data_IF_623618341174
#
_entry.id   IF_623618341174
#
_cell.length_a   1.000
_cell.length_b   1.000
_cell.length_c   1.000
_cell.angle_alpha   90.00
_cell.angle_beta   90.00
_cell.angle_gamma   90.00
#
_symmetry.space_group_name_H-M   'P 1'
#
loop_
_entity.id
_entity.type
_entity.pdbx_description
1 polymer ?
#
# COMPACT_ATOMS: atom_id res chain seq x y z
N UNK A 1 -7.93 -7.96 21.47
CA UNK A 1 -9.80 -7.51 22.07
C UNK A 1 -9.97 -8.95 22.94
N UNK A 2 -9.70 -10.31 22.60
CA UNK A 2 -10.16 -11.57 23.50
C UNK A 2 -9.76 -11.21 24.78
N UNK A 3 -8.41 -11.21 24.66
CA UNK A 3 -7.92 -11.12 26.40
C UNK A 3 -8.06 -9.75 27.17
N UNK A 4 -8.93 -9.00 26.68
CA UNK A 4 -9.89 -8.08 27.76
C UNK A 4 -11.47 -8.46 28.06
N UNK A 5 -11.56 -9.88 27.17
CA UNK A 5 -13.27 -10.44 28.04
C UNK A 5 -12.98 -11.52 29.10
N UNK A 6 -13.79 -11.44 30.16
CA UNK A 6 -13.58 -12.98 31.17
C UNK A 6 -12.74 -12.44 32.16
N UNK A 7 -12.82 -11.14 32.22
CA UNK A 7 -11.29 -10.83 34.13
C UNK A 7 -12.46 -10.86 35.22
N UNK A 8 -13.62 -11.50 35.06
CA UNK A 8 -14.49 -12.29 36.47
C UNK A 8 -14.96 -13.99 36.65
N UNK A 9 -15.68 -14.22 37.35
CA UNK A 9 -15.87 -15.50 37.25
C UNK A 9 -16.98 -16.04 36.19
N UNK A 10 -16.98 -15.16 35.11
CA UNK A 10 -17.87 -15.54 34.00
C UNK A 10 -17.01 -15.67 32.59
N UNK A 11 -17.47 -16.73 31.90
CA UNK A 11 -16.48 -16.53 30.52
C UNK A 11 -16.67 -15.04 29.53
N UNK A 12 -16.23 -14.62 29.57
CA UNK A 12 -15.79 -13.33 28.33
C UNK A 12 -16.26 -14.13 27.28
N UNK A 13 -17.25 -13.38 26.27
CA UNK A 13 -17.80 -13.82 24.99
C UNK A 13 -17.47 -12.64 23.60
N UNK A 14 -16.71 -13.03 23.02
CA UNK A 14 -16.10 -11.90 21.78
C UNK A 14 -16.94 -12.37 20.48
N UNK A 15 -17.73 -11.30 19.96
CA UNK A 15 -18.12 -11.32 18.78
C UNK A 15 -17.33 -10.86 17.40
N UNK A 16 -17.29 -11.29 16.39
CA UNK A 16 -16.65 -10.86 15.51
C UNK A 16 -17.87 -10.51 14.24
N UNK A 17 -17.82 -9.11 13.58
CA UNK A 17 -18.98 -9.47 12.86
C UNK A 17 -18.34 -8.80 11.36
N UNK A 18 -18.55 -9.46 10.75
CA UNK A 18 -17.73 -9.89 9.28
C UNK A 18 -18.68 -9.61 8.14
N UNK A 19 -18.61 -9.28 6.41
CA UNK A 19 -19.48 -9.64 5.54
C UNK A 19 -18.48 -10.87 4.87
N UNK A 20 -17.32 -11.39 5.39
CA UNK A 20 -17.26 -12.70 4.91
C UNK A 20 -17.17 -13.33 5.75
N UNK A 21 -17.40 -14.56 6.75
CA UNK A 21 -17.26 -15.53 8.13
C UNK A 21 -16.46 -16.62 7.52
N UNK A 22 -16.36 -17.30 6.32
CA UNK A 22 -16.07 -17.87 5.79
C UNK A 22 -14.02 -17.74 5.23
N UNK A 23 -13.81 -16.22 5.57
CA UNK A 23 -12.24 -16.08 5.28
C UNK A 23 -11.49 -16.96 6.25
N UNK A 24 -10.40 -17.37 5.59
CA UNK A 24 -9.62 -18.24 6.44
C UNK A 24 -8.68 -17.53 7.89
N UNK A 25 -9.19 -16.44 7.95
CA UNK A 25 -8.14 -15.73 9.04
C UNK A 25 -9.57 -15.85 10.31
N UNK A 26 -10.47 -15.35 9.30
CA UNK A 26 -11.86 -15.60 10.18
C UNK A 26 -11.83 -16.91 11.24
N UNK A 27 -12.04 -18.19 10.48
CA UNK A 27 -12.20 -19.49 10.99
C UNK A 27 -10.91 -19.79 11.75
N UNK A 28 -9.77 -19.52 11.77
CA UNK A 28 -8.17 -19.39 12.35
C UNK A 28 -8.77 -19.48 13.90
N UNK A 29 -9.27 -17.64 13.80
CA UNK A 29 -9.38 -16.99 15.14
C UNK A 29 -10.42 -17.41 15.92
N UNK A 30 -11.44 -18.25 15.25
CA UNK A 30 -12.72 -18.85 15.93
C UNK A 30 -12.20 -20.35 16.67
N UNK A 31 -10.98 -21.03 15.52
CA UNK A 31 -10.50 -22.27 16.45
C UNK A 31 -9.28 -22.00 17.19
N UNK A 32 -9.17 -20.84 17.68
CA UNK A 32 -8.01 -20.01 18.24
C UNK A 32 -6.88 -20.97 17.37
N UNK A 33 -6.38 -20.93 16.37
CA UNK A 33 -5.35 -21.77 15.68
C UNK A 33 -4.28 -20.57 14.94
N UNK A 34 -3.45 -20.07 16.00
CA UNK A 34 -2.37 -18.60 15.44
C UNK A 34 -1.57 -19.59 14.48
N UNK A 35 -1.44 -21.06 15.13
CA UNK A 35 0.25 -21.73 14.37
C UNK A 35 -0.52 -21.31 12.92
N UNK A 36 -1.81 -21.88 12.40
CA UNK A 36 -2.48 -22.30 11.38
C UNK A 36 -2.49 -21.05 10.29
N UNK A 37 -3.35 -20.04 11.15
CA UNK A 37 -2.81 -18.42 10.36
C UNK A 37 -2.01 -18.26 9.92
N UNK A 38 -1.00 -18.27 10.88
CA UNK A 38 0.77 -17.77 10.22
C UNK A 38 0.75 -18.47 9.25
N UNK A 39 0.69 -19.40 8.90
CA UNK A 39 1.63 -20.07 7.78
C UNK A 39 0.80 -20.14 6.29
N UNK A 40 -0.40 -19.99 6.66
CA UNK A 40 -1.16 -19.68 5.53
C UNK A 40 -1.37 -18.06 5.19
N UNK A 41 -0.90 -17.24 6.10
CA UNK A 41 -0.57 -15.47 6.07
C UNK A 41 0.75 -15.49 5.31
N UNK A 42 1.53 -16.52 5.82
CA UNK A 42 3.12 -15.68 5.41
C UNK A 42 3.20 -16.57 3.53
N UNK A 43 2.40 -17.64 3.59
CA UNK A 43 2.29 -18.59 1.91
C UNK A 43 1.78 -17.42 1.09
N UNK A 44 0.56 -16.74 1.40
CA UNK A 44 -0.36 -15.88 0.71
C UNK A 44 0.65 -14.23 0.44
N UNK A 45 1.68 -13.69 1.40
CA UNK A 45 2.54 -12.79 1.59
C UNK A 45 3.95 -13.24 0.75
N UNK A 46 3.95 -14.26 0.07
CA UNK A 46 5.05 -14.75 -0.54
C UNK A 46 4.76 -14.94 -2.12
N UNK A 47 3.93 -15.57 -1.88
CA UNK A 47 2.83 -15.62 -3.27
C UNK A 47 2.72 -14.18 -3.91
N UNK A 48 1.85 -13.51 -3.12
CA UNK A 48 1.85 -11.93 -3.62
C UNK A 48 2.89 -10.98 -3.45
N UNK A 49 3.94 -11.23 -2.85
CA UNK A 49 4.98 -9.91 -2.59
C UNK A 49 4.69 -9.19 -2.22
N UNK A 50 4.61 -9.57 -0.98
CA UNK A 50 4.53 -8.72 0.04
C UNK A 50 5.05 -8.79 1.54
N UNK A 51 5.63 -8.11 1.93
CA UNK A 51 6.64 -8.11 3.80
C UNK A 51 5.93 -9.43 4.08
N UNK A 52 7.06 -9.79 5.08
CA UNK A 52 8.47 -9.27 4.74
C UNK A 52 9.41 -9.78 3.84
N UNK A 53 8.52 -10.46 2.82
CA UNK A 53 9.54 -10.89 1.44
C UNK A 53 9.69 -10.17 0.31
N UNK A 54 8.90 -8.95 0.43
CA UNK A 54 9.25 -7.62 -0.25
C UNK A 54 9.11 -6.61 0.72
N UNK A 55 9.97 -4.98 0.04
CA UNK A 55 9.32 -3.86 0.20
C UNK A 55 8.56 -3.11 -0.18
N UNK A 56 7.84 -2.48 -0.23
CA UNK A 56 6.31 -1.78 -0.75
C UNK A 56 6.64 0.13 -0.70
N UNK A 57 7.18 0.24 -2.03
CA UNK A 57 7.06 1.88 -1.90
C UNK A 57 5.81 2.46 -2.50
N UNK A 58 4.89 3.17 -2.29
CA UNK A 58 3.76 3.74 -2.91
C UNK A 58 3.89 5.29 -3.12
N UNK A 59 3.50 5.38 -4.49
CA UNK A 59 3.82 6.97 -4.90
C UNK A 59 2.23 7.47 -4.83
N UNK A 60 1.79 8.56 -4.50
CA UNK A 60 0.23 9.01 -4.46
C UNK A 60 0.66 10.35 -5.37
N UNK A 61 0.21 10.62 -6.19
CA UNK A 61 -0.11 12.02 -7.06
C UNK A 61 -1.54 12.41 -6.74
N UNK A 62 -1.34 13.18 -6.38
CA UNK A 62 -2.99 14.26 -6.34
C UNK A 62 -3.05 15.76 -6.81
N UNK A 63 -4.14 15.71 -7.65
CA UNK A 63 -4.19 17.69 -7.93
C UNK A 63 -5.76 17.39 -8.27
N UNK A 64 -6.43 18.74 -8.48
CA UNK A 64 -8.20 19.25 -8.60
C UNK A 64 -8.34 19.04 -10.29
N UNK A 65 -7.18 18.98 -11.01
CA UNK A 65 -7.41 18.78 -12.74
C UNK A 65 -6.98 16.93 -13.14
N UNK A 66 -7.75 16.36 -12.84
CA UNK A 66 -7.82 14.65 -13.49
C UNK A 66 -6.72 14.63 -14.42
N UNK A 67 -6.61 15.66 -15.62
CA UNK A 67 -5.68 15.55 -16.51
C UNK A 67 -4.34 15.73 -15.96
N UNK A 68 -3.73 16.83 -15.67
CA UNK A 68 -2.95 16.65 -14.36
C UNK A 68 -1.83 15.45 -13.81
N UNK A 69 -3.43 14.92 -12.78
CA UNK A 69 -2.81 13.74 -12.15
C UNK A 69 -2.14 12.67 -13.53
N UNK A 70 -2.57 12.25 -13.92
CA UNK A 70 -2.97 11.42 -15.41
C UNK A 70 -1.58 11.42 -15.93
N UNK A 71 -0.94 12.71 -16.40
CA UNK A 71 0.31 13.12 -16.91
C UNK A 71 1.35 13.42 -15.98
N UNK A 72 1.30 13.45 -14.93
CA UNK A 72 2.22 13.62 -13.50
C UNK A 72 2.25 11.85 -13.12
N UNK A 73 1.17 11.30 -12.97
CA UNK A 73 1.37 9.57 -13.08
C UNK A 73 2.08 9.12 -13.81
N UNK A 74 1.72 9.45 -15.28
CA UNK A 74 2.53 8.60 -16.58
C UNK A 74 4.19 9.23 -16.33
N UNK A 75 4.39 10.18 -15.90
CA UNK A 75 6.01 10.79 -15.81
C UNK A 75 6.95 10.10 -14.39
N UNK A 76 5.80 9.99 -13.52
CA UNK A 76 6.34 9.11 -12.79
C UNK A 76 6.73 7.78 -12.72
N UNK A 77 5.72 7.04 -13.36
CA UNK A 77 5.78 5.58 -14.14
C UNK A 77 7.28 5.49 -14.97
N UNK A 78 7.19 6.77 -15.82
CA UNK A 78 8.41 6.13 -16.66
C UNK A 78 9.49 6.70 -15.75
N UNK A 79 10.11 7.77 -15.21
CA UNK A 79 10.73 7.92 -14.49
C UNK A 79 11.21 6.35 -13.37
N UNK A 80 10.29 5.86 -12.92
CA UNK A 80 10.45 4.69 -12.01
C UNK A 80 11.19 3.45 -13.05
N UNK A 81 10.51 2.98 -14.20
CA UNK A 81 10.84 2.22 -15.31
C UNK A 81 12.41 2.50 -15.64
N UNK A 82 13.10 3.81 -15.98
CA UNK A 82 14.40 4.15 -15.95
C UNK A 82 15.21 3.83 -14.82
N UNK A 83 14.85 3.66 -13.91
CA UNK A 83 16.14 3.96 -12.50
C UNK A 83 15.77 2.00 -11.71
N UNK A 84 14.52 1.14 -12.13
CA UNK A 84 14.38 -0.10 -11.48
C UNK A 84 15.09 -0.88 -12.55
N UNK A 85 15.50 -2.07 -11.87
CA UNK A 85 15.69 -3.21 -13.09
C UNK A 85 13.93 -4.11 -12.78
N UNK A 86 14.45 -4.74 -13.71
CA UNK A 86 13.37 -5.63 -13.91
C UNK A 86 12.57 -6.78 -12.89
N UNK A 87 13.68 -6.90 -11.44
CA UNK A 87 13.29 -7.37 -10.59
C UNK A 87 12.24 -6.89 -9.62
N UNK A 88 12.25 -5.17 -10.04
CA UNK A 88 11.10 -5.01 -9.36
C UNK A 88 9.95 -4.73 -9.64
N UNK A 89 8.82 -4.59 -9.62
CA UNK A 89 6.95 -5.05 -10.18
C UNK A 89 6.38 -3.44 -9.48
N UNK A 90 6.47 -2.80 -10.75
CA UNK A 90 6.03 -1.53 -10.88
C UNK A 90 4.49 -1.70 -11.38
N UNK A 91 3.27 -1.74 -10.41
CA UNK A 91 2.03 -1.55 -10.65
C UNK A 91 1.25 -0.21 -10.89
N UNK A 92 0.50 0.14 -11.67
CA UNK A 92 -0.06 1.30 -12.43
C UNK A 92 0.44 2.16 -13.15
N UNK A 93 -0.11 3.17 -13.36
CA UNK A 93 -0.81 4.29 -12.73
C UNK A 93 -2.21 3.79 -12.43
N UNK A 94 -2.47 3.62 -11.67
CA UNK A 94 -4.46 3.64 -11.16
C UNK A 94 -4.92 4.54 -10.34
N UNK A 95 -6.13 4.37 -10.32
CA UNK A 95 -6.76 5.40 -9.51
C UNK A 95 -7.06 4.90 -7.93
N UNK A 96 -6.44 5.45 -6.68
CA UNK A 96 -6.18 5.39 -5.42
C UNK A 96 -7.29 4.71 -5.27
N UNK A 97 -7.02 4.03 -4.05
CA UNK A 97 -8.54 3.61 -3.54
C UNK A 97 -9.87 4.49 -2.99
N UNK A 98 -9.16 5.41 -2.40
CA UNK A 98 -9.99 6.80 -3.08
C UNK A 98 -9.13 7.91 -3.38
N UNK A 99 -10.22 7.71 -4.92
CA UNK A 99 -9.30 8.31 -6.12
C UNK A 99 -9.82 9.65 -5.36
N UNK A 100 -11.02 10.14 -5.05
CA UNK A 100 -11.61 11.64 -4.89
C UNK A 100 -11.40 11.51 -3.04
N UNK A 101 -10.34 13.15 -2.53
CA UNK A 101 -10.48 13.19 -1.44
C UNK A 101 -10.17 14.71 -1.19
N UNK A 102 -10.87 15.51 -0.60
CA UNK A 102 -11.28 17.21 -0.83
C UNK A 102 -10.97 18.08 -2.40
N UNK A 103 -11.71 17.62 -2.95
CA UNK A 103 -11.95 17.86 -4.28
C UNK A 103 -10.65 17.53 -5.02
N UNK A 104 -9.64 16.68 -4.60
CA UNK A 104 -9.05 16.66 -5.59
C UNK A 104 -8.49 15.02 -5.93
N UNK A 105 -8.03 14.60 -7.60
CA UNK A 105 -7.96 13.47 -7.87
C UNK A 105 -6.79 12.48 -7.49
N UNK A 106 -6.95 11.66 -7.23
CA UNK A 106 -5.64 10.78 -6.93
C UNK A 106 -5.39 9.13 -7.51
N UNK A 107 -3.82 9.22 -7.86
CA UNK A 107 -3.56 8.38 -8.74
C UNK A 107 -2.67 7.70 -8.21
N UNK A 108 -2.26 6.22 -7.72
CA UNK A 108 -1.15 5.76 -7.52
C UNK A 108 -0.59 4.23 -7.75
N UNK A 109 1.09 4.38 -7.72
CA UNK A 109 1.95 3.88 -8.43
C UNK A 109 2.59 2.55 -6.90
N UNK A 110 2.24 1.61 -7.05
CA UNK A 110 2.71 0.56 -6.28
C UNK A 110 4.04 -0.22 -6.61
N UNK A 111 5.29 0.01 -5.93
CA UNK A 111 6.57 -0.59 -6.06
C UNK A 111 6.70 -1.80 -5.35
N UNK A 112 6.63 -3.06 -5.26
CA UNK A 112 7.15 -4.08 -4.71
C UNK A 112 8.74 -4.49 -5.50
N UNK A 113 9.47 -4.45 -4.34
CA UNK A 113 10.64 -4.60 -4.68
C UNK A 113 11.80 -5.46 -3.06
N UNK A 114 13.08 -6.09 -4.02
CA UNK A 114 13.93 -6.80 -2.71
C UNK A 114 15.23 -5.93 -2.40
N UNK A 115 15.86 -5.11 -3.52
CA UNK A 115 16.63 -4.82 -3.56
C UNK A 115 17.22 -4.17 -4.73
N UNK A 116 16.61 -2.64 -4.59
CA UNK A 116 16.92 -1.93 -5.89
C UNK A 116 18.18 -0.42 -5.78
N UNK A 117 19.16 -0.84 -6.33
CA UNK A 117 19.73 0.46 -5.83
C UNK A 117 19.89 2.25 -6.76
N UNK A 118 18.83 2.23 -8.20
CA UNK A 118 18.31 2.67 -8.62
C UNK A 118 17.35 3.47 -8.22
N UNK A 119 16.74 2.93 -6.75
CA UNK A 119 14.88 3.48 -6.40
C UNK A 119 15.58 4.79 -5.31
N UNK A 120 16.36 4.83 -4.51
CA UNK A 120 17.10 6.51 -3.99
C UNK A 120 17.15 7.00 -5.00
N UNK A 121 18.09 7.41 -6.49
CA UNK A 121 17.69 8.29 -6.82
C UNK A 121 16.76 8.77 -7.99
N UNK A 122 16.03 7.48 -8.18
CA UNK A 122 14.79 7.77 -8.29
C UNK A 122 14.02 8.90 -7.66
N UNK A 123 13.97 8.45 -6.19
CA UNK A 123 12.78 8.82 -5.27
C UNK A 123 13.41 10.41 -4.73
N UNK A 124 14.75 10.52 -5.22
CA UNK A 124 15.43 12.30 -5.04
C UNK A 124 14.85 12.77 -6.10
N UNK A 125 15.20 12.20 -7.08
CA UNK A 125 15.01 12.95 -8.51
C UNK A 125 12.96 13.63 -8.51
N UNK A 126 12.16 12.59 -8.10
CA UNK A 126 10.94 12.65 -8.33
C UNK A 126 10.69 13.89 -7.21
N UNK A 127 11.17 13.28 -6.19
CA UNK A 127 10.84 14.43 -4.75
C UNK A 127 11.35 15.85 -4.85
N UNK A 128 12.58 16.07 -5.86
CA UNK A 128 12.96 17.32 -5.72
C UNK A 128 11.99 17.97 -7.20
N UNK A 129 11.69 17.42 -8.00
CA UNK A 129 11.19 17.80 -9.11
C UNK A 129 9.25 18.18 -9.18
N UNK A 130 8.80 17.15 -7.99
CA UNK A 130 7.36 17.30 -7.89
C UNK A 130 7.60 18.95 -6.87
N UNK A 131 8.36 18.96 -5.78
CA UNK A 131 8.54 19.81 -4.75
C UNK A 131 8.25 21.30 -5.69
N UNK A 132 8.37 21.25 -6.64
CA UNK A 132 8.72 22.53 -7.42
C UNK A 132 7.40 22.56 -8.54
N UNK A 133 6.48 21.41 -8.55
CA UNK A 133 5.50 21.26 -9.24
C UNK A 133 4.26 21.61 -8.18
N UNK A 134 4.62 21.22 -6.63
CA UNK A 134 3.90 21.58 -5.60
C UNK A 134 3.67 23.22 -5.32
N UNK A 135 4.50 23.51 -5.39
CA UNK A 135 4.67 25.06 -5.00
C UNK A 135 4.07 25.67 -6.25
N UNK A 136 4.41 25.57 -7.43
CA UNK A 136 3.97 26.24 -8.24
C UNK A 136 2.12 25.83 -9.07
N UNK A 137 2.03 24.73 -9.19
CA UNK A 137 0.68 24.65 -9.37
C UNK A 137 0.12 23.42 -8.56
N UNK A 138 0.47 23.40 -7.57
CA UNK A 138 -0.28 22.33 -6.31
C UNK A 138 -0.39 20.63 -6.95
N UNK A 139 0.59 20.60 -7.78
CA UNK A 139 0.40 19.07 -8.12
C UNK A 139 1.71 18.17 -6.66
N UNK A 140 0.66 17.51 -6.39
CA UNK A 140 1.48 17.13 -4.94
C UNK A 140 1.78 15.40 -5.32
N UNK A 141 2.89 15.03 -4.64
CA UNK A 141 3.20 14.06 -5.35
C UNK A 141 3.87 13.67 -3.65
N UNK A 142 3.10 12.13 -3.44
CA UNK A 142 3.24 11.75 -2.00
C UNK A 142 4.13 10.15 -1.85
N UNK A 143 4.96 10.43 -1.53
CA UNK A 143 5.84 9.26 -1.29
C UNK A 143 5.78 8.54 0.13
N UNK A 144 5.12 7.02 0.12
CA UNK A 144 4.87 6.19 1.42
C UNK A 144 5.81 4.86 1.57
N UNK A 145 6.86 5.32 2.38
CA UNK A 145 7.90 3.93 2.45
C UNK A 145 7.32 2.79 3.39
N UNK A 146 6.85 1.88 2.84
CA UNK A 146 6.69 0.44 3.51
C UNK A 146 5.29 1.00 4.08
N UNK A 147 3.74 0.82 3.38
CA UNK A 147 3.08 1.51 3.53
C UNK A 147 2.11 0.45 4.60
N UNK A 148 1.47 1.22 5.64
CA UNK A 148 0.69 0.10 6.62
C UNK A 148 -0.41 -0.24 5.86
N UNK A 149 -1.08 0.69 5.19
CA UNK A 149 -2.48 0.61 4.15
C UNK A 149 -2.02 1.35 2.74
N UNK A 150 -2.92 0.81 2.27
CA UNK A 150 -2.98 0.64 0.56
C UNK A 150 -3.95 1.27 0.20
N UNK A 151 -4.73 2.29 0.78
CA UNK A 151 -5.79 3.07 0.96
C UNK A 151 -5.47 4.28 -0.12
#
# INVERSE_FOLDING_TARGET
>A
MAGRAGRHEKAGQVIIQTYNPDHYSILDVQKNDYLTFYRQEMEYRKLGKYPPYYYLINFTISHKEMKKVMEASQHVHKILLQHLTEKALVLGPSPAALARINNEFRFQILVKYKSEPGLLKAIQFLDDYYHEKFIKEKLALKIDIDPQMMM
#
